data_IF_596469014667
#
_entry.id   IF_596469014667
#
_cell.length_a   1.000
_cell.length_b   1.000
_cell.length_c   1.000
_cell.angle_alpha   90.00
_cell.angle_beta   90.00
_cell.angle_gamma   90.00
#
_symmetry.space_group_name_H-M   'P 1'
#
loop_
_entity.id
_entity.type
_entity.pdbx_description
1 polymer ?
#
# COMPACT_ATOMS: atom_id res chain seq x y z
N UNK A 1 36.17 27.52 -24.30
CA UNK A 1 35.25 28.87 -24.05
C UNK A 1 33.97 28.09 -24.46
N UNK A 2 33.52 27.22 -23.13
CA UNK A 2 32.42 26.79 -23.44
C UNK A 2 31.05 28.03 -23.10
N UNK A 3 30.05 27.33 -24.26
CA UNK A 3 29.06 28.62 -24.28
C UNK A 3 28.26 28.93 -23.45
N UNK A 4 28.08 29.75 -22.26
CA UNK A 4 27.39 29.84 -20.70
C UNK A 4 25.88 29.70 -21.54
N UNK A 5 25.10 28.76 -21.30
CA UNK A 5 23.72 28.00 -21.19
C UNK A 5 23.21 29.28 -19.81
N UNK A 6 22.40 30.41 -20.32
CA UNK A 6 22.30 30.74 -18.70
C UNK A 6 21.71 30.01 -18.53
N UNK A 7 22.00 29.71 -16.81
CA UNK A 7 20.87 28.87 -15.86
C UNK A 7 19.41 29.24 -15.77
N UNK A 8 19.12 30.95 -15.66
CA UNK A 8 18.12 30.90 -16.15
C UNK A 8 17.05 30.22 -16.62
N UNK A 9 17.44 30.09 -17.93
CA UNK A 9 16.81 29.39 -18.77
C UNK A 9 16.86 27.75 -18.25
N UNK A 10 17.77 27.24 -17.08
CA UNK A 10 17.70 25.94 -17.15
C UNK A 10 15.97 24.97 -15.87
N UNK A 11 16.13 26.39 -15.23
CA UNK A 11 15.09 26.36 -13.88
C UNK A 11 13.68 26.74 -14.56
N UNK A 12 13.76 27.73 -15.47
CA UNK A 12 12.46 28.12 -16.24
C UNK A 12 12.14 26.71 -17.07
N UNK A 13 12.96 26.57 -17.56
CA UNK A 13 12.30 25.50 -18.70
C UNK A 13 11.67 23.90 -17.32
N UNK A 14 12.34 24.01 -16.48
CA UNK A 14 12.02 23.09 -15.32
C UNK A 14 10.35 23.34 -14.81
N UNK A 15 10.39 24.29 -14.62
CA UNK A 15 9.04 24.72 -14.06
C UNK A 15 8.03 25.02 -15.37
N UNK A 16 8.32 24.69 -16.35
CA UNK A 16 7.17 25.03 -17.57
C UNK A 16 7.04 23.47 -18.06
N UNK A 17 8.39 22.72 -18.30
CA UNK A 17 7.94 21.29 -18.23
C UNK A 17 6.42 20.50 -16.77
N UNK A 18 7.10 20.87 -15.30
CA UNK A 18 5.87 21.18 -14.66
C UNK A 18 4.60 21.38 -14.73
N UNK A 19 4.66 22.74 -15.42
CA UNK A 19 3.22 23.23 -15.23
C UNK A 19 2.33 22.29 -16.42
N UNK A 20 3.23 22.15 -17.74
CA UNK A 20 2.95 21.31 -18.84
C UNK A 20 2.51 19.57 -18.49
N UNK A 21 3.06 19.27 -17.44
CA UNK A 21 2.56 17.88 -17.05
C UNK A 21 1.21 18.11 -15.97
N UNK A 22 1.14 19.11 -15.01
CA UNK A 22 -0.21 19.08 -14.79
C UNK A 22 -1.28 19.61 -15.32
N UNK A 23 -1.06 19.64 -16.47
CA UNK A 23 -2.32 20.52 -17.51
C UNK A 23 -2.67 18.82 -17.64
N UNK A 24 -1.89 17.93 -17.91
CA UNK A 24 -2.38 16.60 -18.75
C UNK A 24 -3.01 16.32 -17.94
N UNK A 25 -2.33 16.25 -16.40
CA UNK A 25 -3.13 15.84 -15.32
C UNK A 25 -4.34 15.53 -14.87
N UNK A 26 -4.65 16.67 -15.23
CA UNK A 26 -6.05 17.01 -15.05
C UNK A 26 -7.16 16.29 -16.04
N UNK A 27 -6.79 16.10 -17.25
CA UNK A 27 -7.80 15.50 -18.21
C UNK A 27 -7.22 13.98 -18.52
N UNK A 28 -6.37 13.59 -18.04
CA UNK A 28 -6.50 12.05 -17.44
C UNK A 28 -7.19 11.64 -16.34
N UNK A 29 -7.03 12.58 -14.75
CA UNK A 29 -8.12 12.45 -13.83
C UNK A 29 -9.73 12.51 -14.75
N UNK A 30 -10.16 13.13 -15.04
CA UNK A 30 -11.14 13.44 -15.87
C UNK A 30 -12.02 12.50 -16.60
N UNK A 31 -10.91 11.77 -17.46
CA UNK A 31 -11.48 10.90 -18.26
C UNK A 31 -11.48 9.21 -17.00
N UNK A 32 -10.64 9.49 -16.04
CA UNK A 32 -10.64 7.98 -15.28
C UNK A 32 -12.00 8.29 -14.41
N UNK A 33 -12.74 9.55 -14.37
CA UNK A 33 -13.45 9.48 -13.56
C UNK A 33 -14.81 8.92 -14.90
N UNK A 34 -14.84 9.28 -15.77
CA UNK A 34 -15.79 9.33 -16.99
C UNK A 34 -15.90 7.55 -17.13
N UNK A 35 -14.42 7.07 -17.17
CA UNK A 35 -14.30 5.85 -17.01
C UNK A 35 -15.00 4.74 -16.03
N UNK A 36 -15.27 5.26 -14.31
CA UNK A 36 -15.57 4.85 -13.24
C UNK A 36 -17.42 5.02 -13.34
N UNK A 37 -17.72 6.19 -13.75
CA UNK A 37 -19.44 6.80 -14.32
C UNK A 37 -19.97 4.91 -15.18
N UNK A 38 -18.96 5.27 -16.33
CA UNK A 38 -19.13 3.88 -16.97
C UNK A 38 -19.41 2.81 -15.94
N UNK A 39 -18.77 2.13 -15.43
CA UNK A 39 -18.38 1.16 -15.08
C UNK A 39 -19.45 0.96 -13.73
N UNK A 40 -19.43 1.85 -13.15
CA UNK A 40 -20.60 1.97 -12.08
C UNK A 40 -22.52 1.53 -12.69
N UNK A 41 -22.56 2.68 -13.75
CA UNK A 41 -24.10 2.39 -14.69
C UNK A 41 -23.78 0.83 -14.89
N UNK A 42 -22.85 0.48 -16.15
CA UNK A 42 -22.59 -1.42 -16.72
C UNK A 42 -23.00 -1.93 -15.36
N UNK A 43 -22.81 -1.86 -14.45
CA UNK A 43 -22.92 -2.46 -13.06
C UNK A 43 -24.34 -2.92 -12.62
N UNK A 44 -24.87 -1.77 -12.94
CA UNK A 44 -26.24 -2.07 -12.89
C UNK A 44 -27.34 -2.71 -13.37
N UNK A 45 -26.57 -2.54 -15.09
CA UNK A 45 -27.38 -3.39 -15.77
C UNK A 45 -27.37 -4.75 -15.77
N UNK A 46 -28.33 -5.59 -15.89
CA UNK A 46 -28.64 -7.20 -16.96
C UNK A 46 -27.05 -7.56 -16.68
N UNK A 47 -26.73 -8.36 -16.02
CA UNK A 47 -25.30 -9.61 -15.93
C UNK A 47 -25.26 -10.28 -16.99
N UNK A 48 -24.62 -9.84 -18.85
CA UNK A 48 -24.72 -10.45 -19.93
C UNK A 48 -22.99 -10.20 -20.01
N UNK A 49 -22.32 -11.65 -20.71
CA UNK A 49 -21.34 -11.32 -21.45
C UNK A 49 -20.53 -10.17 -21.79
N UNK A 50 -21.63 -9.36 -22.91
CA UNK A 50 -21.29 -8.14 -23.36
C UNK A 50 -21.44 -7.16 -22.51
N UNK A 51 -22.22 -7.17 -21.45
CA UNK A 51 -21.89 -5.78 -20.56
C UNK A 51 -20.71 -5.93 -19.51
N UNK A 52 -20.43 -7.57 -19.27
CA UNK A 52 -19.14 -7.57 -18.57
C UNK A 52 -18.33 -7.32 -19.20
N UNK A 53 -17.80 -7.81 -20.49
CA UNK A 53 -16.66 -7.45 -21.53
C UNK A 53 -16.29 -5.97 -21.68
N UNK A 54 -17.56 -5.20 -21.66
CA UNK A 54 -17.81 -3.79 -21.23
C UNK A 54 -17.04 -3.24 -19.99
N UNK A 55 -17.73 -3.82 -18.91
CA UNK A 55 -16.94 -3.35 -17.67
C UNK A 55 -15.12 -3.80 -17.52
N UNK A 56 -14.82 -4.80 -18.09
CA UNK A 56 -13.40 -5.08 -18.23
C UNK A 56 -13.01 -3.94 -18.94
N UNK A 57 -13.22 -3.63 -20.20
CA UNK A 57 -12.56 -2.75 -20.94
C UNK A 57 -12.79 -1.21 -20.48
N UNK A 58 -13.73 -0.68 -19.52
CA UNK A 58 -14.27 0.25 -18.68
C UNK A 58 -12.53 0.22 -17.89
N UNK A 59 -12.54 -0.53 -16.82
CA UNK A 59 -11.36 -0.83 -15.80
C UNK A 59 -10.25 -1.19 -16.61
N UNK A 60 -9.86 -1.69 -17.47
CA UNK A 60 -8.86 -1.41 -18.05
C UNK A 60 -8.04 -0.05 -18.93
N UNK A 61 -9.24 0.34 -18.69
CA UNK A 61 -8.86 1.96 -19.84
C UNK A 61 -8.40 3.17 -18.44
N UNK A 62 -9.35 2.32 -17.51
CA UNK A 62 -9.14 3.17 -16.14
C UNK A 62 -8.15 3.52 -15.47
N UNK A 63 -7.65 1.88 -15.40
CA UNK A 63 -6.44 1.68 -14.60
C UNK A 63 -5.20 2.02 -15.72
N UNK A 64 -5.29 1.61 -17.03
CA UNK A 64 -3.77 2.79 -18.05
C UNK A 64 -4.26 4.13 -17.61
N UNK A 65 -4.87 4.94 -17.60
CA UNK A 65 -4.96 6.05 -17.22
C UNK A 65 -4.66 6.76 -15.52
N UNK A 66 -5.13 5.71 -14.68
CA UNK A 66 -4.05 5.90 -13.71
C UNK A 66 -2.78 5.45 -13.71
N UNK A 67 -1.93 4.55 -14.49
CA UNK A 67 -1.12 4.32 -14.58
C UNK A 67 -0.24 5.68 -15.18
N UNK A 68 -0.66 5.95 -16.21
CA UNK A 68 0.00 6.94 -17.01
C UNK A 68 0.23 8.00 -15.79
N UNK A 69 -1.05 8.57 -14.88
CA UNK A 69 -0.76 9.65 -13.94
C UNK A 69 0.12 9.37 -13.08
N UNK A 70 0.27 8.16 -12.19
CA UNK A 70 1.36 7.85 -11.88
C UNK A 70 2.43 8.27 -12.30
N UNK A 71 2.83 7.65 -13.57
CA UNK A 71 4.06 7.88 -14.51
C UNK A 71 4.57 9.15 -14.61
N UNK A 72 3.41 10.05 -15.06
CA UNK A 72 3.63 11.58 -15.19
C UNK A 72 3.79 12.07 -13.38
N UNK A 73 3.44 11.73 -12.62
CA UNK A 73 3.51 12.40 -11.50
C UNK A 73 5.24 11.67 -10.53
N UNK A 74 5.66 10.96 -10.94
CA UNK A 74 6.87 10.20 -11.18
C UNK A 74 7.96 10.83 -11.59
N UNK A 75 7.71 11.53 -12.79
CA UNK A 75 8.43 12.08 -13.85
C UNK A 75 8.50 13.75 -12.91
N UNK A 76 7.25 14.38 -12.55
CA UNK A 76 7.26 15.80 -11.96
C UNK A 76 7.81 15.04 -11.12
N UNK A 77 7.91 14.64 -10.01
CA UNK A 77 8.87 14.38 -8.69
C UNK A 77 10.18 14.61 -8.78
N UNK A 78 10.94 13.51 -9.88
CA UNK A 78 12.08 13.65 -10.10
C UNK A 78 12.54 15.06 -10.98
N UNK A 79 11.54 15.77 -11.63
CA UNK A 79 11.97 17.05 -11.83
C UNK A 79 12.10 17.61 -10.89
N UNK A 80 11.43 18.09 -9.71
CA UNK A 80 11.31 18.73 -8.61
C UNK A 80 12.36 18.09 -7.85
N UNK A 81 13.38 17.34 -7.36
CA UNK A 81 14.24 16.94 -7.18
C UNK A 81 15.68 17.31 -7.93
N UNK A 82 15.33 17.14 -9.05
CA UNK A 82 16.59 17.40 -9.56
C UNK A 82 16.47 19.80 -9.59
N UNK A 83 15.31 19.93 -9.46
CA UNK A 83 14.95 21.62 -9.15
C UNK A 83 16.31 22.00 -7.82
N UNK A 84 15.60 20.97 -6.71
CA UNK A 84 16.44 21.10 -5.42
C UNK A 84 17.91 20.64 -5.23
N UNK A 85 18.17 19.92 -6.37
CA UNK A 85 19.75 19.41 -6.42
C UNK A 85 20.27 21.08 -6.54
N UNK A 86 19.92 21.19 -7.70
CA UNK A 86 19.87 22.71 -8.48
C UNK A 86 20.23 23.95 -7.28
N UNK A 87 18.82 23.80 -6.32
CA UNK A 87 19.15 25.18 -5.81
C UNK A 87 20.09 24.75 -4.28
N UNK A 88 20.34 23.74 -4.25
CA UNK A 88 21.35 23.11 -3.11
C UNK A 88 22.38 23.20 -3.25
N UNK A 89 23.06 22.82 -4.88
CA UNK A 89 24.43 23.64 -4.90
C UNK A 89 24.59 24.70 -5.27
N UNK A 90 23.64 26.08 -6.31
CA UNK A 90 23.40 27.26 -5.59
C UNK A 90 24.03 27.79 -4.23
N UNK A 91 22.91 27.66 -3.29
CA UNK A 91 22.84 27.98 -2.10
C UNK A 91 23.92 27.55 -1.42
N UNK A 92 24.94 26.67 -1.50
CA UNK A 92 26.04 25.95 -1.10
C UNK A 92 27.31 26.60 -1.35
N UNK A 93 27.14 27.32 -2.69
CA UNK A 93 27.73 28.00 -3.50
C UNK A 93 27.87 29.21 -2.86
N UNK A 94 27.16 29.74 -2.73
CA UNK A 94 26.81 31.00 -2.14
C UNK A 94 27.42 31.04 -0.15
N UNK A 95 27.38 29.78 0.47
CA UNK A 95 27.52 30.14 1.64
C UNK A 95 28.58 30.33 1.47
N UNK A 96 29.88 29.22 0.30
CA UNK A 96 31.13 29.33 0.43
C UNK A 96 31.46 30.77 0.13
N UNK A 97 30.91 31.38 -1.15
CA UNK A 97 31.40 32.94 -1.39
C UNK A 97 31.07 33.44 0.00
N UNK A 98 29.87 33.39 0.67
CA UNK A 98 29.64 34.41 1.90
C UNK A 98 31.38 34.26 3.13
N UNK A 99 31.49 33.27 3.18
CA UNK A 99 32.37 32.32 3.92
C UNK A 99 33.88 33.25 3.97
N UNK A 100 34.31 33.12 2.45
CA UNK A 100 35.48 33.13 2.23
C UNK A 100 35.60 34.94 1.92
N UNK A 101 34.19 35.83 1.49
CA UNK A 101 34.48 37.45 2.18
C UNK A 101 34.61 37.62 3.31
N UNK A 102 33.26 36.97 4.34
CA UNK A 102 33.94 37.14 5.55
C UNK A 102 35.18 36.72 6.29
N UNK A 103 35.94 36.01 6.00
CA UNK A 103 37.07 35.19 6.12
C UNK A 103 38.55 36.64 5.83
N UNK A 104 38.26 36.99 4.86
CA UNK A 104 38.94 38.30 4.20
C UNK A 104 38.37 39.83 5.23
N UNK A 105 37.50 39.32 5.05
CA UNK A 105 37.48 41.18 6.18
C UNK A 105 37.61 40.61 7.76
N UNK A 106 37.50 39.46 8.41
CA UNK A 106 38.47 38.54 9.74
C UNK A 106 39.67 39.24 9.43
N UNK A 107 40.57 38.74 8.43
CA UNK A 107 41.46 38.87 8.27
C UNK A 107 42.32 40.76 8.33
N UNK A 108 41.46 40.90 7.23
CA UNK A 108 41.67 42.51 7.65
C UNK A 108 41.72 43.16 9.09
N UNK A 109 40.51 43.03 9.72
CA UNK A 109 40.43 43.23 11.15
C UNK A 109 41.29 43.27 11.73
N UNK A 110 41.90 41.86 11.98
CA UNK A 110 42.98 41.67 12.98
C UNK A 110 44.33 41.28 12.09
N UNK A 111 45.03 42.07 10.70
CA UNK A 111 45.73 42.88 10.52
C UNK A 111 45.92 44.55 10.52
N UNK A 112 44.87 45.16 11.11
CA UNK A 112 44.49 46.38 11.45
C UNK A 112 44.68 46.35 12.77
N UNK A 113 43.79 45.41 13.81
CA UNK A 113 43.88 45.23 15.17
C UNK A 113 45.46 44.99 16.17
N UNK A 114 46.83 44.53 15.35
CA UNK A 114 47.87 44.08 15.35
C UNK A 114 48.59 45.54 15.17
N UNK A 115 47.96 46.72 14.66
CA UNK A 115 48.41 48.01 15.06
C UNK A 115 48.00 48.54 16.00
N UNK A 116 48.85 48.91 17.24
CA UNK A 116 48.23 49.45 18.43
C UNK A 116 47.14 50.75 18.27
N UNK A 117 46.11 50.81 18.57
CA UNK A 117 45.18 51.94 18.93
C UNK A 117 45.81 52.86 19.22
N UNK A 118 47.29 52.65 20.14
CA UNK A 118 47.56 53.79 20.31
C UNK A 118 48.76 54.35 19.44
N UNK A 119 49.01 53.29 18.34
CA UNK A 119 50.43 53.72 17.79
C UNK A 119 49.35 54.46 15.95
N UNK A 120 47.58 54.03 16.50
CA UNK A 120 46.83 54.98 14.88
C UNK A 120 47.02 56.51 15.79
N UNK A 121 46.38 56.39 16.81
CA UNK A 121 46.44 57.68 17.59
C UNK A 121 48.27 58.55 17.41
N UNK A 122 49.06 58.23 17.13
CA UNK A 122 50.37 58.52 16.99
C UNK A 122 50.50 59.03 15.69
N UNK A 123 49.58 58.49 14.34
CA UNK A 123 49.89 58.30 13.18
C UNK A 123 48.97 59.34 12.29
N UNK A 124 48.03 60.00 13.09
CA UNK A 124 46.72 60.57 12.46
C UNK A 124 46.98 62.08 12.18
N UNK A 125 46.73 62.51 11.15
CA UNK A 125 47.50 63.92 10.82
C UNK A 125 46.35 65.08 10.97
N UNK A 126 44.83 64.08 11.23
CA UNK A 126 43.66 65.40 11.90
C UNK A 126 42.78 64.32 12.67
N UNK A 127 41.88 65.55 13.62
CA UNK A 127 40.99 64.49 14.46
C UNK A 127 39.80 64.06 13.52
N UNK A 128 39.55 64.58 12.06
CA UNK A 128 38.24 64.10 11.21
C UNK A 128 38.84 62.80 10.64
N UNK A 129 40.44 62.56 10.84
CA UNK A 129 40.88 60.87 9.96
C UNK A 129 40.34 60.37 10.95
N UNK A 130 40.39 60.16 12.83
CA UNK A 130 40.49 59.34 13.87
C UNK A 130 38.43 59.24 13.86
N UNK A 131 37.84 60.08 13.21
CA UNK A 131 36.14 59.83 13.49
C UNK A 131 35.86 58.79 12.37
N UNK A 132 36.29 59.38 11.24
CA UNK A 132 36.53 58.59 10.30
C UNK A 132 36.80 56.84 10.39
N UNK A 133 37.90 56.96 11.12
CA UNK A 133 38.09 55.34 11.03
C UNK A 133 37.32 54.57 12.07
N UNK A 134 37.33 54.92 13.14
CA UNK A 134 36.02 55.19 14.08
C UNK A 134 34.68 54.45 13.22
N UNK A 135 33.94 55.58 12.26
CA UNK A 135 33.14 55.56 11.39
C UNK A 135 33.02 53.81 10.44
N UNK A 136 34.42 54.11 10.01
CA UNK A 136 34.85 52.85 9.50
C UNK A 136 34.78 51.47 9.86
N UNK A 137 35.42 51.58 11.28
CA UNK A 137 35.29 50.46 12.24
C UNK A 137 34.07 50.03 12.53
N UNK A 138 33.17 51.07 12.54
CA UNK A 138 31.48 50.50 12.84
C UNK A 138 30.74 50.24 11.78
N UNK A 139 31.11 50.80 10.51
CA UNK A 139 30.19 50.55 9.38
C UNK A 139 31.05 49.39 9.03
N UNK A 140 32.35 48.54 9.49
CA UNK A 140 32.26 47.38 8.73
C UNK A 140 31.81 46.25 9.89
N UNK A 141 32.04 46.91 11.05
CA UNK A 141 31.30 45.64 12.57
C UNK A 141 29.82 45.45 11.94
N UNK A 142 29.12 46.53 11.46
CA UNK A 142 27.68 46.42 10.65
C UNK A 142 27.94 45.87 9.37
N UNK A 143 28.71 45.66 8.91
CA UNK A 143 28.52 44.91 7.42
C UNK A 143 29.23 43.67 7.58
N UNK A 144 29.67 43.14 8.56
CA UNK A 144 30.23 41.75 9.11
C UNK A 144 28.87 41.08 9.63
N UNK A 145 28.24 41.69 10.51
CA UNK A 145 26.91 41.37 10.61
C UNK A 145 25.77 40.80 10.04
N UNK A 146 25.35 41.94 8.92
CA UNK A 146 24.60 41.67 8.03
C UNK A 146 25.33 40.32 7.27
N UNK A 147 25.99 39.86 6.91
CA UNK A 147 27.10 39.01 6.37
C UNK A 147 26.74 37.41 7.07
N UNK A 148 27.02 37.90 7.93
CA UNK A 148 26.64 36.50 9.13
C UNK A 148 24.97 36.37 9.29
N UNK A 149 24.25 37.28 9.55
CA UNK A 149 22.85 37.28 9.39
C UNK A 149 22.03 36.54 7.72
N UNK A 150 23.06 37.24 6.57
CA UNK A 150 22.66 36.20 5.38
C UNK A 150 23.40 34.94 5.42
N UNK A 151 24.43 34.70 5.83
CA UNK A 151 24.44 33.51 6.13
C UNK A 151 23.31 32.28 7.12
N UNK A 152 23.47 32.85 8.08
CA UNK A 152 22.44 31.96 8.71
C UNK A 152 20.94 31.81 7.71
N UNK A 153 20.38 32.55 7.52
CA UNK A 153 19.38 32.46 6.12
C UNK A 153 20.24 31.60 5.02
N UNK A 154 20.45 31.70 4.76
CA UNK A 154 21.22 30.84 3.63
C UNK A 154 21.45 28.93 4.12
N UNK A 155 21.60 29.09 5.13
CA UNK A 155 22.12 28.00 6.09
C UNK A 155 20.61 27.56 6.29
N UNK A 156 19.89 27.76 6.89
CA UNK A 156 18.15 27.28 6.86
C UNK A 156 17.69 27.21 5.97
N UNK A 157 17.61 27.75 4.85
CA UNK A 157 17.15 27.55 3.47
C UNK A 157 17.83 26.00 2.74
N UNK A 158 19.23 25.82 3.08
CA UNK A 158 20.15 24.79 2.50
C UNK A 158 19.72 23.62 3.18
N UNK A 159 19.42 23.95 4.39
CA UNK A 159 18.32 22.78 5.16
C UNK A 159 17.18 22.31 5.17
N UNK A 160 16.33 23.48 4.44
CA UNK A 160 14.84 23.16 4.07
C UNK A 160 14.82 22.57 2.70
N UNK A 161 15.70 22.49 1.74
CA UNK A 161 15.60 21.98 0.51
C UNK A 161 16.39 20.94 0.65
N UNK A 162 17.67 20.54 1.84
CA UNK A 162 17.43 19.04 1.98
C UNK A 162 16.28 18.23 2.48
N UNK A 163 15.74 18.58 3.22
CA UNK A 163 14.62 18.25 3.79
C UNK A 163 13.38 17.78 2.70
N UNK A 164 13.12 18.46 1.76
CA UNK A 164 12.21 18.67 0.89
C UNK A 164 12.59 17.51 -0.37
N UNK A 165 13.97 17.96 -0.30
CA UNK A 165 14.82 16.58 -0.96
C UNK A 165 14.48 14.76 -0.68
N UNK A 166 14.38 14.96 0.40
CA UNK A 166 14.62 13.73 1.20
C UNK A 166 12.79 13.32 1.26
N UNK A 167 11.92 14.35 1.49
CA UNK A 167 11.01 13.80 1.40
C UNK A 167 10.15 13.47 -0.11
N UNK A 168 10.45 14.23 -0.96
CA UNK A 168 10.13 14.18 -2.24
C UNK A 168 10.98 12.28 -2.79
N UNK A 169 11.90 12.16 -1.94
CA UNK A 169 12.43 10.63 -2.52
C UNK A 169 11.60 9.60 -1.75
N UNK A 170 11.20 9.65 -0.87
CA UNK A 170 10.35 8.79 0.00
C UNK A 170 8.91 8.92 -0.74
N UNK A 171 8.09 9.93 -1.26
CA UNK A 171 7.54 10.02 -2.03
C UNK A 171 7.30 9.01 -3.37
N UNK A 172 8.80 9.53 -4.29
CA UNK A 172 9.19 8.61 -5.27
C UNK A 172 8.79 6.97 -5.17
N UNK A 173 9.28 6.37 -3.77
CA UNK A 173 9.37 4.95 -3.96
C UNK A 173 8.28 4.97 -3.51
N UNK A 174 7.11 5.46 -2.87
CA UNK A 174 5.93 5.26 -2.92
C UNK A 174 4.89 5.60 -4.15
N UNK A 175 5.40 6.48 -5.20
CA UNK A 175 4.99 6.57 -6.22
C UNK A 175 5.14 5.20 -7.25
N UNK A 176 6.08 4.83 -7.20
CA UNK A 176 6.66 3.53 -7.68
C UNK A 176 6.17 2.25 -7.31
N UNK A 177 6.09 2.11 -5.60
CA UNK A 177 5.02 0.55 -5.16
C UNK A 177 3.90 0.56 -6.03
N UNK A 178 2.98 1.66 -5.95
CA UNK A 178 1.86 2.50 -6.33
C UNK A 178 1.23 1.76 -8.13
N UNK A 179 3.03 2.42 -8.67
CA UNK A 179 2.81 2.10 -10.09
C UNK A 179 2.77 0.43 -10.53
N UNK A 180 3.60 -0.32 -9.59
CA UNK A 180 3.87 -1.90 -9.62
C UNK A 180 2.32 -2.51 -9.41
N UNK A 181 1.74 -1.81 -8.33
CA UNK A 181 0.51 -2.47 -8.03
C UNK A 181 -0.48 -2.39 -8.93
N UNK A 182 -0.31 -1.13 -9.77
CA UNK A 182 -1.53 -0.65 -10.81
C UNK A 182 -0.95 -1.54 -11.92
N UNK A 183 0.08 -1.97 -12.25
CA UNK A 183 0.71 -2.58 -13.34
C UNK A 183 0.24 -4.09 -13.38
N UNK A 184 0.28 -4.56 -12.32
CA UNK A 184 -0.25 -6.13 -11.90
C UNK A 184 -1.74 -6.08 -11.81
N UNK A 185 -2.49 -4.97 -11.53
CA UNK A 185 -3.79 -5.04 -11.53
C UNK A 185 -4.67 -5.07 -13.34
N UNK A 186 -3.09 -4.18 -13.76
CA UNK A 186 -3.77 -4.19 -14.94
C UNK A 186 -3.86 -5.64 -16.19
N UNK A 187 -2.56 -6.17 -15.76
CA UNK A 187 -2.36 -7.45 -16.67
C UNK A 187 -3.71 -8.20 -15.53
N UNK A 188 -3.70 -7.73 -14.91
CA UNK A 188 -4.34 -9.20 -13.80
C UNK A 188 -5.86 -9.22 -14.61
N UNK A 189 -6.20 -7.64 -14.51
CA UNK A 189 -7.68 -7.39 -15.64
C UNK A 189 -8.04 -7.93 -17.29
N UNK A 190 -7.10 -7.74 -18.00
CA UNK A 190 -6.74 -8.23 -19.40
C UNK A 190 -6.75 -9.85 -18.81
N UNK A 191 -6.08 -10.28 -18.33
CA UNK A 191 -5.89 -12.06 -18.18
C UNK A 191 -7.27 -12.56 -17.81
N UNK A 192 -8.03 -11.89 -16.54
CA UNK A 192 -9.44 -12.24 -16.42
C UNK A 192 -10.30 -11.67 -17.96
N UNK A 193 -10.38 -10.95 -18.53
CA UNK A 193 -10.87 -10.96 -19.37
C UNK A 193 -10.71 -11.74 -20.92
N UNK A 194 -9.54 -11.85 -20.75
CA UNK A 194 -9.30 -13.11 -21.70
C UNK A 194 -9.71 -14.31 -21.56
N UNK A 195 -9.40 -14.85 -20.03
CA UNK A 195 -10.04 -16.28 -19.68
C UNK A 195 -11.24 -16.22 -20.04
N UNK A 196 -12.32 -15.36 -19.63
CA UNK A 196 -13.40 -15.00 -19.60
C UNK A 196 -14.02 -15.77 -20.87
N UNK A 197 -13.57 -14.99 -22.03
CA UNK A 197 -13.81 -14.76 -23.47
C UNK A 197 -13.53 -16.65 -23.75
N UNK A 198 -12.25 -16.91 -23.29
CA UNK A 198 -11.65 -18.31 -23.84
C UNK A 198 -12.90 -19.54 -23.35
N UNK A 199 -13.40 -19.23 -22.00
CA UNK A 199 -14.24 -20.02 -21.39
C UNK A 199 -15.61 -19.84 -21.90
N UNK A 200 -16.16 -18.81 -22.47
CA UNK A 200 -17.48 -18.76 -22.71
C UNK A 200 -17.53 -18.66 -24.50
N UNK A 201 -16.15 -18.71 -25.02
CA UNK A 201 -16.13 -18.39 -26.30
C UNK A 201 -16.87 -16.90 -27.58
N UNK A 202 -17.19 -16.16 -26.12
CA UNK A 202 -17.97 -15.66 -26.80
C UNK A 202 -19.76 -15.46 -26.54
N UNK A 203 -20.17 -16.84 -25.80
CA UNK A 203 -21.69 -17.11 -26.42
C UNK A 203 -21.92 -17.00 -24.54
N UNK A 204 -23.14 -15.95 -24.80
CA UNK A 204 -23.85 -15.57 -23.80
C UNK A 204 -24.61 -17.03 -23.03
N UNK A 205 -25.13 -18.16 -23.33
CA UNK A 205 -25.56 -18.95 -23.02
C UNK A 205 -24.09 -19.55 -22.31
N UNK A 206 -22.91 -19.81 -22.41
CA UNK A 206 -21.97 -20.53 -21.87
C UNK A 206 -21.92 -19.40 -20.76
N UNK A 207 -21.70 -18.17 -20.84
CA UNK A 207 -21.45 -17.07 -20.06
C UNK A 207 -22.81 -17.56 -18.59
N UNK A 208 -24.09 -17.82 -19.14
CA UNK A 208 -25.12 -18.00 -18.08
C UNK A 208 -25.06 -19.07 -17.60
N UNK A 209 -24.70 -19.89 -18.01
CA UNK A 209 -24.27 -21.24 -17.46
C UNK A 209 -23.18 -21.45 -16.41
N UNK A 210 -22.00 -20.36 -16.87
CA UNK A 210 -20.42 -20.53 -15.84
C UNK A 210 -21.66 -19.99 -14.85
N UNK A 211 -22.33 -18.50 -14.90
CA UNK A 211 -22.51 -17.72 -13.57
C UNK A 211 -23.66 -18.84 -12.84
N UNK A 212 -24.62 -19.68 -13.41
CA UNK A 212 -25.44 -20.56 -12.53
C UNK A 212 -24.52 -21.51 -11.62
N UNK A 213 -23.16 -21.95 -12.74
CA UNK A 213 -22.60 -22.85 -11.70
C UNK A 213 -21.63 -22.42 -10.57
N UNK A 214 -21.13 -21.46 -10.83
CA UNK A 214 -20.26 -20.62 -9.84
C UNK A 214 -21.51 -20.27 -8.51
N UNK A 215 -22.67 -19.98 -8.96
CA UNK A 215 -23.50 -19.26 -7.63
C UNK A 215 -23.81 -20.49 -7.09
N UNK A 216 -24.35 -21.71 -7.25
CA UNK A 216 -24.14 -23.17 -7.43
C UNK A 216 -23.43 -23.50 -6.07
N UNK A 217 -21.90 -23.28 -6.79
CA UNK A 217 -20.61 -23.73 -5.86
C UNK A 217 -20.54 -22.99 -5.06
N UNK A 218 -20.95 -21.62 -4.87
CA UNK A 218 -20.54 -20.55 -3.77
C UNK A 218 -21.72 -20.84 -2.78
N UNK A 219 -22.93 -21.10 -3.21
CA UNK A 219 -24.04 -21.55 -2.26
C UNK A 219 -23.66 -22.79 -1.30
N UNK A 220 -22.87 -23.77 -2.44
CA UNK A 220 -22.86 -25.02 -1.57
C UNK A 220 -21.57 -24.88 -1.02
N UNK A 221 -20.88 -24.22 -0.93
CA UNK A 221 -19.46 -23.86 -0.41
C UNK A 221 -19.78 -23.15 0.35
N UNK A 222 -20.29 -22.03 0.67
CA UNK A 222 -20.40 -21.27 1.83
C UNK A 222 -21.19 -20.73 2.40
N UNK A 223 -22.42 -21.09 1.92
CA UNK A 223 -23.61 -20.93 2.05
C UNK A 223 -24.19 -19.45 2.27
N UNK A 224 -24.85 -18.83 3.12
CA UNK A 224 -25.11 -17.67 3.54
C UNK A 224 -24.29 -17.04 4.37
N UNK A 225 -22.83 -17.34 5.11
CA UNK A 225 -22.81 -17.25 6.09
C UNK A 225 -22.99 -15.85 7.14
N UNK A 226 -23.31 -14.51 6.47
CA UNK A 226 -22.69 -13.35 6.61
C UNK A 226 -24.93 -13.21 7.29
N UNK A 227 -25.63 -13.37 6.20
CA UNK A 227 -26.89 -13.51 6.85
C UNK A 227 -27.00 -14.12 7.67
N UNK A 228 -26.57 -15.38 7.96
CA UNK A 228 -27.04 -16.48 8.98
C UNK A 228 -25.91 -15.54 10.62
N UNK A 229 -25.15 -15.15 10.01
CA UNK A 229 -24.13 -14.44 11.45
C UNK A 229 -25.47 -12.91 11.87
N UNK A 230 -25.76 -12.49 10.90
CA UNK A 230 -26.37 -11.40 10.92
C UNK A 230 -27.95 -11.70 11.91
N UNK A 231 -28.96 -12.99 11.31
CA UNK A 231 -29.96 -13.41 11.73
C UNK A 231 -29.72 -14.02 13.21
N UNK A 232 -28.49 -14.80 13.64
CA UNK A 232 -28.29 -14.79 15.44
C UNK A 232 -27.31 -14.56 15.51
N UNK A 233 -27.03 -13.28 15.93
CA UNK A 233 -26.13 -12.49 16.34
C UNK A 233 -26.42 -12.61 17.82
N UNK A 234 -27.50 -12.34 18.37
CA UNK A 234 -27.41 -12.67 19.96
C UNK A 234 -27.05 -14.15 20.38
N UNK A 235 -27.27 -14.87 19.72
CA UNK A 235 -27.11 -16.30 20.22
C UNK A 235 -25.55 -16.33 19.77
N UNK A 236 -24.71 -15.77 19.14
CA UNK A 236 -23.57 -16.18 18.64
C UNK A 236 -22.85 -15.17 19.55
N UNK A 237 -23.46 -14.16 20.51
CA UNK A 237 -23.15 -13.59 21.09
C UNK A 237 -22.69 -14.27 22.75
N UNK A 238 -24.22 -14.88 22.89
CA UNK A 238 -24.24 -15.66 24.09
C UNK A 238 -23.02 -16.65 24.03
N UNK A 239 -23.66 -17.59 22.97
CA UNK A 239 -22.35 -18.58 22.50
C UNK A 239 -20.83 -18.01 22.64
N UNK A 240 -20.63 -17.31 22.66
CA UNK A 240 -18.88 -16.62 22.45
C UNK A 240 -18.51 -16.16 24.16
N UNK A 241 -19.76 -15.85 24.79
CA UNK A 241 -19.40 -15.65 26.45
C UNK A 241 -19.38 -17.00 27.23
N UNK A 242 -19.66 -18.34 26.43
CA UNK A 242 -19.45 -19.84 26.92
C UNK A 242 -18.62 -20.35 26.45
N UNK A 243 -17.28 -19.86 25.03
CA UNK A 243 -16.27 -20.71 24.74
C UNK A 243 -15.16 -19.88 25.57
N UNK A 244 -14.22 -20.96 26.14
CA UNK A 244 -12.47 -20.52 26.75
C UNK A 244 -11.91 -19.93 25.60
N UNK A 245 -11.07 -19.33 25.93
CA UNK A 245 -10.37 -18.72 25.08
C UNK A 245 -9.21 -19.62 25.26
N UNK A 246 -7.85 -19.62 24.38
CA UNK A 246 -6.49 -20.37 24.61
C UNK A 246 -5.72 -19.21 25.79
N UNK A 247 -5.13 -20.01 26.87
CA UNK A 247 -3.97 -19.24 27.23
C UNK A 247 -3.20 -18.38 26.31
N UNK A 248 -2.56 -17.36 26.94
CA UNK A 248 -1.74 -16.51 26.17
C UNK A 248 -0.54 -16.75 25.41
N UNK A 249 -0.15 -17.91 26.18
CA UNK A 249 1.30 -18.22 26.04
C UNK A 249 1.33 -19.17 23.86
N UNK A 250 0.11 -19.36 24.19
CA UNK A 250 -0.56 -19.75 22.47
C UNK A 250 -1.09 -19.02 21.57
N UNK A 251 -0.93 -17.63 22.08
CA UNK A 251 -1.67 -16.76 20.85
C UNK A 251 -0.43 -16.23 19.98
N UNK A 252 -0.65 -16.40 18.56
CA UNK A 252 -0.06 -15.35 17.36
C UNK A 252 -0.05 -13.91 17.70
N UNK A 253 0.80 -13.11 16.89
CA UNK A 253 0.73 -12.18 16.78
C UNK A 253 -0.39 -11.26 15.75
N UNK A 254 -1.05 -10.55 16.10
CA UNK A 254 -2.48 -10.32 15.39
C UNK A 254 -2.25 -9.25 14.52
N UNK A 255 -0.61 -8.67 14.24
CA UNK A 255 -0.47 -7.77 13.07
C UNK A 255 -0.77 -8.48 11.44
N UNK A 256 -0.60 -10.12 11.56
CA UNK A 256 -1.17 -10.59 10.22
C UNK A 256 -2.66 -11.68 10.37
N UNK A 257 -3.07 -10.72 11.52
CA UNK A 257 -4.99 -11.09 11.60
C UNK A 257 -5.44 -9.97 10.48
N UNK A 258 -6.67 -10.56 9.84
CA UNK A 258 -7.73 -10.02 9.34
C UNK A 258 -8.86 -10.42 9.29
N UNK A 259 -10.26 -9.37 9.56
CA UNK A 259 -11.39 -9.63 9.33
C UNK A 259 -11.55 -9.70 8.04
N UNK A 260 -13.01 -10.57 7.25
CA UNK A 260 -13.42 -10.67 6.12
C UNK A 260 -14.43 -9.13 6.08
N UNK A 261 -14.79 -8.69 7.31
CA UNK A 261 -16.24 -7.88 7.61
C UNK A 261 -15.43 -6.65 7.95
N UNK A 262 -14.42 -6.19 8.27
CA UNK A 262 -13.33 -5.12 8.37
C UNK A 262 -14.16 -4.00 7.06
N UNK A 263 -14.26 -3.01 8.07
CA UNK A 263 -15.04 -2.03 6.96
C UNK A 263 -14.61 -1.09 5.80
N UNK A 264 -13.12 -1.11 5.61
CA UNK A 264 -12.00 -1.16 4.77
C UNK A 264 -12.26 -1.91 3.39
N UNK A 265 -13.18 -3.24 3.99
CA UNK A 265 -12.75 -3.77 2.10
C UNK A 265 -14.33 -4.74 2.26
N UNK A 266 -15.48 -4.63 3.29
CA UNK A 266 -16.32 -5.71 3.51
C UNK A 266 -17.29 -5.42 2.25
N UNK A 267 -17.71 -4.01 1.60
CA UNK A 267 -18.10 -3.92 0.10
C UNK A 267 -17.56 -3.82 -1.06
N UNK A 268 -16.34 -4.52 -0.69
CA UNK A 268 -15.30 -4.57 -2.07
C UNK A 268 -15.50 -5.98 -2.61
N UNK A 269 -16.14 -5.95 -4.00
CA UNK A 269 -16.35 -6.76 -4.55
C UNK A 269 -15.18 -8.00 -4.83
N UNK A 270 -15.83 -9.31 -5.05
CA UNK A 270 -14.53 -10.60 -5.33
C UNK A 270 -14.78 -10.76 -6.90
N UNK A 271 -13.57 -10.73 -6.59
CA UNK A 271 -12.76 -10.93 -8.51
C UNK A 271 -13.73 -9.64 -9.53
N UNK A 272 -14.73 -10.23 -10.28
CA UNK A 272 -15.37 -9.77 -11.31
C UNK A 272 -16.67 -9.45 -11.11
N UNK A 273 -16.95 -10.70 -9.88
CA UNK A 273 -19.12 -11.03 -9.94
C UNK A 273 -19.30 -9.28 -8.56
N UNK A 274 -20.66 -9.61 -8.38
CA UNK A 274 -21.20 -8.80 -7.54
C UNK A 274 -20.97 -9.15 -5.73
N UNK A 275 -20.56 -10.35 -5.83
CA UNK A 275 -20.04 -11.15 -4.34
C UNK A 275 -19.35 -10.24 -3.88
N UNK A 276 -19.47 -9.89 -2.50
CA UNK A 276 -18.78 -8.66 -1.71
C UNK A 276 -17.90 -9.54 -0.55
N UNK A 277 -16.60 -9.41 -0.02
CA UNK A 277 -15.95 -9.72 0.69
C UNK A 277 -16.60 -10.22 2.48
N UNK A 278 -17.61 -9.32 2.47
CA UNK A 278 -18.17 -9.53 4.02
C UNK A 278 -18.89 -10.66 3.77
N UNK A 279 -19.37 -11.16 2.51
CA UNK A 279 -20.28 -11.84 2.55
C UNK A 279 -19.35 -13.46 2.45
N UNK A 280 -18.24 -13.49 1.58
CA UNK A 280 -17.97 -14.74 0.99
C UNK A 280 -16.19 -14.68 0.73
N UNK A 281 -15.59 -13.03 1.46
CA UNK A 281 -14.47 -13.59 1.88
C UNK A 281 -13.49 -14.14 2.92
N UNK A 282 -13.85 -15.55 3.20
CA UNK A 282 -12.66 -16.13 4.41
C UNK A 282 -11.77 -17.03 3.34
N UNK A 283 -12.00 -17.30 2.10
CA UNK A 283 -10.44 -18.16 1.73
C UNK A 283 -9.60 -16.96 1.28
N UNK A 284 -10.12 -15.68 0.78
CA UNK A 284 -8.96 -14.93 0.46
C UNK A 284 -8.65 -14.04 1.71
N UNK A 285 -9.07 -13.86 2.78
CA UNK A 285 -8.73 -13.83 4.55
C UNK A 285 -7.77 -14.13 5.13
N UNK A 286 -8.24 -15.62 4.87
CA UNK A 286 -6.99 -16.48 5.32
C UNK A 286 -5.61 -16.57 4.48
N UNK A 287 -6.01 -16.42 2.94
CA UNK A 287 -4.50 -16.42 2.23
C UNK A 287 -3.82 -15.55 2.46
N UNK A 288 -4.68 -13.99 2.63
CA UNK A 288 -3.77 -12.57 2.78
C UNK A 288 -3.34 -12.86 3.99
N UNK A 289 -4.01 -13.34 5.22
CA UNK A 289 -3.28 -13.66 6.51
C UNK A 289 -1.82 -14.75 6.52
N UNK A 290 -2.30 -15.79 5.78
CA UNK A 290 -1.14 -16.57 5.36
C UNK A 290 0.26 -15.64 4.67
N UNK A 291 -0.03 -15.29 3.76
CA UNK A 291 1.16 -14.15 2.96
C UNK A 291 1.52 -13.08 3.87
N UNK A 292 0.52 -12.62 4.84
CA UNK A 292 1.25 -11.44 5.76
C UNK A 292 2.00 -11.86 6.69
N UNK A 293 2.01 -13.54 7.36
CA UNK A 293 2.85 -14.04 8.39
C UNK A 293 4.23 -14.35 7.54
N UNK A 294 4.40 -14.52 6.34
CA UNK A 294 5.76 -14.48 5.52
C UNK A 294 6.04 -13.15 5.00
N UNK A 295 5.78 -11.98 5.04
CA UNK A 295 5.97 -11.07 4.75
C UNK A 295 5.78 -10.68 3.98
N UNK A 296 4.60 -10.96 2.88
CA UNK A 296 4.24 -9.96 1.60
C UNK A 296 2.79 -9.11 2.18
N UNK A 297 3.01 -7.91 2.37
CA UNK A 297 2.47 -7.15 3.04
C UNK A 297 0.95 -6.52 1.76
N UNK A 298 -0.29 -7.63 1.82
CA UNK A 298 -1.02 -7.66 1.49
C UNK A 298 -2.51 -8.06 2.23
N UNK A 299 -3.50 -7.25 1.81
CA UNK A 299 -5.01 -6.88 2.40
C UNK A 299 -5.77 -7.61 1.84
N UNK A 300 -6.65 -8.47 2.21
CA UNK A 300 -8.28 -8.99 1.71
C UNK A 300 -8.74 -8.22 0.50
N UNK A 301 -8.86 -6.84 0.71
CA UNK A 301 -9.35 -6.28 -0.21
C UNK A 301 -8.63 -6.04 -1.30
N UNK A 302 -6.77 -5.66 -1.20
CA UNK A 302 -6.28 -6.21 -2.47
C UNK A 302 -6.43 -7.34 -3.01
N UNK A 303 -6.21 -8.34 -2.50
CA UNK A 303 -6.47 -9.80 -2.64
C UNK A 303 -7.71 -10.01 -3.12
N UNK A 304 -8.77 -9.86 -3.34
CA UNK A 304 -10.29 -9.59 -3.80
C UNK A 304 -10.17 -8.97 -5.00
N UNK A 305 -9.21 -8.27 -5.36
CA UNK A 305 -8.53 -7.70 -6.60
C UNK A 305 -7.75 -8.83 -7.25
N UNK A 306 -6.90 -9.27 -7.06
CA UNK A 306 -6.04 -10.01 -7.79
C UNK A 306 -6.67 -10.99 -8.66
N UNK A 307 -5.69 -11.26 -10.06
CA UNK A 307 -5.97 -12.05 -11.04
C UNK A 307 -5.15 -13.85 -10.27
N UNK A 308 -6.21 -14.15 -9.75
CA UNK A 308 -6.40 -15.44 -8.96
C UNK A 308 -8.16 -16.24 -9.21
N UNK A 309 -8.94 -15.48 -9.83
CA UNK A 309 -10.60 -15.39 -9.87
C UNK A 309 -10.81 -15.98 -11.49
N UNK A 310 -11.87 -16.60 -11.76
CA UNK A 310 -12.42 -16.91 -12.49
C UNK A 310 -14.19 -16.68 -11.99
N UNK A 311 -14.43 -15.54 -12.28
CA UNK A 311 -15.52 -14.85 -11.71
C UNK A 311 -15.44 -14.48 -10.15
N UNK A 312 -15.55 -15.14 -9.20
CA UNK A 312 -15.42 -15.01 -8.04
C UNK A 312 -15.10 -16.21 -7.19
N UNK A 313 -14.84 -17.12 -8.08
CA UNK A 313 -14.44 -18.57 -7.63
C UNK A 313 -12.54 -18.22 -7.32
N UNK A 314 -12.28 -18.73 -6.44
CA UNK A 314 -10.73 -18.40 -6.52
C UNK A 314 -10.12 -19.33 -6.70
N UNK A 315 -9.11 -19.33 -7.97
CA UNK A 315 -7.72 -20.15 -7.85
C UNK A 315 -7.05 -19.93 -7.23
N UNK A 316 -6.63 -20.31 -6.13
CA UNK A 316 -5.53 -20.49 -4.81
C UNK A 316 -4.41 -20.55 -5.81
N UNK A 317 -3.69 -19.36 -5.39
CA UNK A 317 -2.50 -19.17 -6.02
C UNK A 317 -1.29 -20.50 -5.83
N UNK A 318 -0.81 -21.23 -6.95
CA UNK A 318 0.48 -21.82 -6.54
C UNK A 318 1.31 -21.42 -6.34
N UNK A 319 1.83 -19.98 -6.35
CA UNK A 319 2.82 -19.41 -6.26
C UNK A 319 2.27 -18.16 -6.27
N UNK A 320 2.99 -17.02 -4.84
CA UNK A 320 2.68 -15.52 -4.79
C UNK A 320 3.71 -15.01 -4.27
N UNK A 321 4.63 -14.24 -5.35
CA UNK A 321 5.95 -14.04 -4.79
C UNK A 321 7.40 -15.17 -4.91
N UNK A 322 7.75 -15.12 -3.88
CA UNK A 322 8.67 -16.23 -2.96
C UNK A 322 7.91 -17.38 -2.84
N UNK A 323 6.62 -17.34 -2.57
CA UNK A 323 6.43 -17.99 -1.40
C UNK A 323 5.52 -19.17 -2.83
N UNK A 324 5.25 -20.46 -2.00
CA UNK A 324 4.73 -21.99 -2.79
C UNK A 324 3.98 -22.42 -2.69
N UNK A 325 2.66 -23.03 -3.26
CA UNK A 325 1.83 -23.60 -1.92
C UNK A 325 1.98 -24.99 -2.52
N UNK A 326 2.49 -25.79 -0.92
CA UNK A 326 2.62 -27.02 -0.83
C UNK A 326 1.32 -28.20 -0.92
N UNK A 327 0.40 -27.55 -0.86
CA UNK A 327 -0.96 -28.24 -1.00
C UNK A 327 -1.77 -27.37 -1.33
N UNK A 328 -2.25 -27.59 -2.83
CA UNK A 328 -2.99 -26.42 -3.03
C UNK A 328 -4.48 -27.20 -3.18
N UNK A 329 -5.47 -26.69 -2.65
CA UNK A 329 -7.12 -27.24 -2.32
C UNK A 329 -7.09 -28.40 -2.61
N UNK A 330 -6.98 -29.87 -1.70
CA UNK A 330 -7.12 -30.43 -2.22
C UNK A 330 -9.14 -30.70 -2.15
N UNK A 331 -9.51 -31.63 -3.06
CA UNK A 331 -10.86 -31.94 -2.96
C UNK A 331 -11.57 -32.03 -1.94
N UNK A 332 -12.90 -31.02 -1.59
CA UNK A 332 -13.32 -31.27 -0.41
C UNK A 332 -14.09 -32.92 0.31
N UNK A 333 -13.34 -33.50 -0.51
CA UNK A 333 -13.89 -35.25 0.01
C UNK A 333 -12.72 -35.98 0.06
N UNK A 334 -11.44 -35.01 0.33
CA UNK A 334 -9.97 -35.79 0.95
C UNK A 334 -10.16 -36.16 2.27
N UNK A 335 -9.57 -37.13 3.11
CA UNK A 335 -9.15 -37.68 4.46
C UNK A 335 -8.30 -36.52 4.74
N UNK A 336 -8.71 -35.77 6.08
CA UNK A 336 -7.86 -34.94 6.61
C UNK A 336 -6.64 -35.81 7.80
N UNK A 337 -5.42 -35.24 6.94
CA UNK A 337 -4.47 -35.16 7.97
C UNK A 337 -4.22 -34.63 8.85
N UNK A 338 -4.08 -35.28 9.93
CA UNK A 338 -4.45 -34.34 11.13
C UNK A 338 -2.32 -34.20 11.69
N UNK A 339 -1.60 -35.33 11.42
CA UNK A 339 -0.54 -35.59 11.45
C UNK A 339 0.54 -34.68 10.76
N UNK A 340 -0.17 -34.13 9.20
CA UNK A 340 0.56 -32.76 8.74
C UNK A 340 0.32 -31.86 9.33
N UNK A 341 -0.72 -31.73 9.57
CA UNK A 341 -1.72 -30.57 10.50
C UNK A 341 -0.60 -30.57 11.47
N UNK A 342 -0.12 -30.91 12.42
CA UNK A 342 1.16 -31.19 13.88
C UNK A 342 2.50 -30.39 13.09
N UNK A 343 2.49 -30.63 12.03
CA UNK A 343 4.18 -30.68 11.69
C UNK A 343 4.01 -29.69 11.18
N UNK A 344 3.19 -29.33 10.60
CA UNK A 344 2.91 -27.73 10.09
C UNK A 344 2.71 -26.90 10.70
N UNK A 345 2.48 -26.66 11.89
CA UNK A 345 2.34 -25.91 12.78
C UNK A 345 3.74 -25.67 13.26
N UNK A 346 3.81 -26.85 13.84
CA UNK A 346 5.04 -27.00 14.54
C UNK A 346 6.27 -26.66 14.16
N UNK A 347 6.43 -26.58 12.67
CA UNK A 347 7.74 -25.77 12.06
C UNK A 347 6.85 -23.98 12.01
N UNK A 348 6.49 -23.60 12.47
CA UNK A 348 5.76 -22.56 12.67
C UNK A 348 5.20 -21.98 11.35
N UNK A 349 4.56 -22.87 10.28
CA UNK A 349 3.95 -22.99 9.00
C UNK A 349 2.50 -22.64 9.49
N UNK A 350 1.48 -21.57 9.57
CA UNK A 350 -0.06 -21.58 9.64
C UNK A 350 -0.13 -22.26 8.40
N UNK A 351 -1.61 -22.98 8.85
CA UNK A 351 -1.97 -23.91 7.55
C UNK A 351 -3.69 -23.23 7.46
N UNK A 352 -4.23 -23.13 6.50
CA UNK A 352 -5.58 -22.84 6.47
C UNK A 352 -6.26 -24.14 6.48
N UNK A 353 -7.35 -24.04 6.72
CA UNK A 353 -8.23 -25.15 6.87
C UNK A 353 -9.81 -25.01 6.70
N UNK A 354 -10.46 -25.63 6.16
CA UNK A 354 -12.12 -25.63 5.72
C UNK A 354 -12.89 -26.33 6.98
N UNK A 355 -13.66 -25.70 7.82
CA UNK A 355 -14.69 -25.99 8.42
C UNK A 355 -15.54 -26.14 8.23
N UNK A 356 -16.02 -27.88 7.08
CA UNK A 356 -17.30 -27.68 6.79
C UNK A 356 -18.85 -28.21 7.52
N UNK A 357 -19.88 -27.69 7.37
CA UNK A 357 -21.31 -28.11 8.01
C UNK A 357 -21.68 -29.18 6.73
N UNK A 358 -22.15 -30.38 7.23
CA UNK A 358 -22.26 -31.20 6.84
C UNK A 358 -23.14 -31.48 5.61
N UNK A 359 -24.23 -30.05 5.07
CA UNK A 359 -25.04 -29.96 4.11
C UNK A 359 -24.48 -29.10 2.60
N UNK A 360 -23.35 -28.88 3.01
CA UNK A 360 -22.42 -28.12 1.77
C UNK A 360 -22.63 -26.30 2.19
N UNK A 361 -21.75 -26.26 3.50
CA UNK A 361 -21.77 -24.49 3.79
C UNK A 361 -20.32 -24.80 4.54
N UNK A 362 -19.63 -23.69 4.63
CA UNK A 362 -18.54 -23.98 5.55
C UNK A 362 -17.47 -23.08 5.62
N UNK A 363 -16.34 -22.52 6.49
CA UNK A 363 -15.77 -21.55 6.70
C UNK A 363 -14.05 -21.66 6.61
N UNK A 364 -13.47 -21.22 6.17
CA UNK A 364 -11.86 -21.16 6.37
C UNK A 364 -11.33 -20.19 6.82
N UNK A 365 -10.48 -21.47 7.96
CA UNK A 365 -9.66 -20.45 8.91
C UNK A 365 -8.13 -20.83 8.94
N UNK A 366 -7.12 -19.93 9.86
CA UNK A 366 -5.96 -20.28 9.59
C UNK A 366 -5.29 -20.77 11.31
N UNK A 367 -5.45 -21.82 11.00
CA UNK A 367 -4.25 -22.99 12.29
C UNK A 367 -3.03 -22.47 12.57
N UNK A 368 -2.90 -22.20 13.72
CA UNK A 368 -1.42 -21.31 14.27
C UNK A 368 -0.82 -22.57 14.96
N UNK A 369 -1.27 -22.81 15.87
CA UNK A 369 -0.85 -23.47 16.98
C UNK A 369 -1.95 -24.85 17.60
N UNK A 370 -0.73 -25.60 18.52
CA UNK A 370 -1.76 -26.40 19.23
C UNK A 370 -1.19 -26.32 20.71
N UNK A 371 -2.73 -26.53 21.46
CA UNK A 371 -2.36 -26.42 22.93
C UNK A 371 -1.47 -28.09 23.67
N UNK A 372 -0.93 -27.84 24.77
CA UNK A 372 -0.55 -28.79 25.83
C UNK A 372 -2.11 -30.06 25.81
N UNK A 373 -2.94 -30.09 25.71
CA UNK A 373 -4.31 -30.21 25.69
C UNK A 373 -4.66 -30.95 24.54
N UNK A 374 -3.99 -30.93 23.08
CA UNK A 374 -3.89 -31.36 22.02
C UNK A 374 -5.35 -30.62 21.37
N UNK A 375 -5.52 -28.81 21.98
CA UNK A 375 -6.77 -28.10 20.96
C UNK A 375 -5.75 -27.23 20.22
N UNK A 376 -6.22 -27.28 18.60
CA UNK A 376 -5.93 -26.05 17.74
C UNK A 376 -6.54 -24.44 17.78
N UNK A 377 -5.77 -23.56 17.77
CA UNK A 377 -5.70 -22.15 18.14
C UNK A 377 -5.33 -21.85 16.55
N UNK A 378 -6.94 -20.66 16.36
CA UNK A 378 -6.93 -20.21 15.15
C UNK A 378 -7.14 -18.71 15.20
N UNK A 379 -7.01 -18.21 13.96
CA UNK A 379 -7.57 -17.04 13.15
C UNK A 379 -8.26 -17.12 12.51
N UNK A 380 -9.86 -16.47 12.84
CA UNK A 380 -10.68 -16.55 12.72
C UNK A 380 -11.23 -15.69 11.33
N UNK A 381 -11.46 -15.34 10.46
CA UNK A 381 -11.68 -14.11 9.31
C UNK A 381 -13.11 -13.78 9.87
N UNK A 382 -13.85 -14.48 10.99
CA UNK A 382 -15.26 -13.44 10.99
C UNK A 382 -15.99 -14.03 12.56
N UNK A 383 -14.99 -14.70 12.95
CA UNK A 383 -15.54 -14.71 15.12
C UNK A 383 -14.20 -14.59 15.90
N UNK A 384 -13.16 -14.11 15.01
CA UNK A 384 -11.87 -13.63 16.02
C UNK A 384 -10.39 -14.34 15.87
N UNK A 385 -9.40 -13.30 16.25
CA UNK A 385 -8.32 -14.00 16.26
C UNK A 385 -7.67 -14.79 17.80
N UNK A 386 -6.79 -15.95 17.40
CA UNK A 386 -6.39 -16.42 19.02
C UNK A 386 -7.71 -17.18 19.63
N UNK A 387 -8.75 -17.85 18.98
CA UNK A 387 -9.37 -18.63 19.31
C UNK A 387 -8.82 -20.20 19.30
N UNK A 388 -10.06 -20.89 20.31
CA UNK A 388 -10.02 -22.85 20.06
C UNK A 388 -10.63 -22.67 18.13
N UNK A 389 -9.79 -23.99 17.57
CA UNK A 389 -10.99 -24.47 16.51
C UNK A 389 -11.99 -25.10 16.85
N UNK A 390 -12.44 -25.97 17.78
CA UNK A 390 -13.67 -26.27 18.43
C UNK A 390 -14.88 -25.22 18.48
N UNK A 391 -14.46 -23.81 19.07
CA UNK A 391 -15.33 -22.56 18.88
C UNK A 391 -15.83 -22.16 17.68
N UNK A 392 -14.89 -22.34 16.63
CA UNK A 392 -15.05 -21.65 15.36
C UNK A 392 -16.42 -22.93 14.70
N UNK A 393 -16.03 -24.19 15.09
CA UNK A 393 -16.74 -25.38 14.81
C UNK A 393 -18.15 -25.54 15.52
N UNK A 394 -18.49 -24.80 16.72
CA UNK A 394 -19.48 -24.31 17.42
C UNK A 394 -20.35 -23.15 17.00
N UNK A 395 -19.87 -22.08 16.59
CA UNK A 395 -20.19 -20.85 15.76
C UNK A 395 -20.92 -21.81 14.20
N UNK A 396 -20.14 -22.34 13.56
CA UNK A 396 -20.45 -22.77 12.37
C UNK A 396 -21.63 -24.24 12.67
N UNK A 397 -21.46 -24.97 13.55
CA UNK A 397 -22.69 -25.73 13.87
C UNK A 397 -23.95 -24.90 14.31
N UNK A 398 -23.87 -23.87 15.02
CA UNK A 398 -24.80 -23.34 15.44
C UNK A 398 -25.53 -22.66 14.28
N UNK A 399 -24.80 -21.73 13.49
CA UNK A 399 -25.51 -21.01 11.81
C UNK A 399 -25.94 -21.74 10.95
N UNK A 400 -25.30 -23.12 10.66
CA UNK A 400 -25.86 -23.84 10.13
C UNK A 400 -27.03 -25.30 10.26
N UNK A 401 -27.14 -25.24 11.53
CA UNK A 401 -28.09 -26.18 12.49
C UNK A 401 -27.45 -27.61 12.22
N UNK A 402 -26.12 -27.59 12.13
CA UNK A 402 -25.61 -29.27 11.53
C UNK A 402 -24.40 -29.18 12.14
N UNK A 403 -23.72 -30.89 12.55
CA UNK A 403 -23.01 -31.22 12.77
C UNK A 403 -21.42 -30.74 11.85
N UNK A 404 -20.01 -29.99 12.25
CA UNK A 404 -19.04 -29.54 11.53
C UNK A 404 -17.81 -31.05 11.40
N UNK A 405 -17.08 -30.74 10.11
CA UNK A 405 -15.96 -31.38 10.13
C UNK A 405 -14.88 -30.41 9.18
N UNK A 406 -13.96 -31.61 9.71
CA UNK A 406 -12.14 -30.84 8.51
C UNK A 406 -12.39 -31.30 7.36
N UNK A 407 -12.60 -31.00 5.98
CA UNK A 407 -12.19 -31.33 4.86
C UNK A 407 -10.98 -30.85 3.68
N UNK A 408 -10.53 -30.05 4.10
CA UNK A 408 -9.22 -29.46 3.49
C UNK A 408 -8.16 -28.68 4.70
N UNK A 409 -7.33 -29.03 3.32
CA UNK A 409 -5.55 -28.16 4.50
C UNK A 409 -5.39 -27.56 3.22
N UNK A 410 -5.05 -26.27 3.65
CA UNK A 410 -4.03 -25.67 1.98
C UNK A 410 -2.67 -25.40 2.93
N UNK A 411 -1.47 -25.38 2.65
CA UNK A 411 -0.56 -25.31 2.78
C UNK A 411 0.52 -23.92 2.18
N UNK A 412 1.05 -22.99 2.55
CA UNK A 412 2.20 -22.29 1.99
C UNK A 412 3.58 -22.45 2.88
N UNK A 413 4.38 -22.17 2.09
CA UNK A 413 5.66 -22.44 1.91
C UNK A 413 6.49 -20.99 1.89
#
# INVERSE_FOLDING_TARGET
LFPLISQGNIIDDLNKQIQDQESKRIELEKKAKEYQQIINQKQGEINSLSNQVAIFNARINKLQIEINITEDDIQQTNLEIIQLEYGIEQTGDDITGQKDNLAEIIQVIAETDQVSQVEIILYSDNFSDFFNQLAYLDNLQNGVKEKVDKLKVLKIKLNQDKESKEDKKERLEVLKEQLDGQKWSLASQRNSKENLLKYTKGEESKYQQMLANIEAQKKSLLGDINRLRQQKSEELARLKELQEKPPSKYWASTNWYYKQDDPRWTNTTIGISSSKMGDYGCAITTIAMVLKNKGTNITPGQLAKASIYAWDLIYWPTKWESIQCMNCPPPHTSIFDWFRLDREIGAGHPVIIFVRAKWGAGHYVVVHHKTDDGRYVVHDPLFGANIYLDSTQVYISNLYETTTSIDQMIIYH
#
